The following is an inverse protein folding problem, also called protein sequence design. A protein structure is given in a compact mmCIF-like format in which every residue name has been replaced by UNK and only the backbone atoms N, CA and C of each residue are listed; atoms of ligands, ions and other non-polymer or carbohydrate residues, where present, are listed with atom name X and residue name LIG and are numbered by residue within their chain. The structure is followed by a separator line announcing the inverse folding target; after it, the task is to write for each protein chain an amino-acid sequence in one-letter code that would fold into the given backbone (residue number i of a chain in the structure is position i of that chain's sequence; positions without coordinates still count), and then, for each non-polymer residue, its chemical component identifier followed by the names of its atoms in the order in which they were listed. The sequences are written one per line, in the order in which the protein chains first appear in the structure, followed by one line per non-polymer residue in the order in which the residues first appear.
data_IF_044165296073
#
_entry.id   IF_044165296073
#
_cell.length_a   1.000
_cell.length_b   1.000
_cell.length_c   1.000
_cell.angle_alpha   90.00
_cell.angle_beta   90.00
_cell.angle_gamma   90.00
#
_symmetry.space_group_name_H-M   'P 1'
#
loop_
_entity.id
_entity.type
_entity.pdbx_description
1 polymer ?
#
# COMPACT_ATOMS: atom_id res chain seq x y z
N UNK A 1 23.67 -32.81 45.99
CA UNK A 1 23.48 -31.68 46.24
C UNK A 1 23.86 -30.40 45.31
N UNK A 2 25.00 -30.25 45.02
CA UNK A 2 25.84 -29.00 44.77
C UNK A 2 26.15 -29.33 43.14
N UNK A 3 25.99 -30.81 42.58
CA UNK A 3 26.21 -30.65 41.19
C UNK A 3 25.01 -29.91 40.04
N UNK A 4 24.22 -30.63 40.46
CA UNK A 4 22.54 -30.34 40.04
C UNK A 4 22.33 -28.62 39.82
N UNK A 5 23.12 -27.91 41.33
CA UNK A 5 23.05 -26.49 41.01
C UNK A 5 23.92 -25.57 39.54
N UNK A 6 25.24 -26.30 39.94
CA UNK A 6 26.41 -26.15 38.65
C UNK A 6 26.00 -26.59 37.29
N UNK A 7 25.21 -27.09 37.18
CA UNK A 7 24.46 -27.95 35.58
C UNK A 7 23.32 -26.81 35.56
N UNK A 8 22.57 -26.27 36.19
CA UNK A 8 21.76 -25.60 36.07
C UNK A 8 21.93 -24.14 35.85
N UNK A 9 22.88 -23.46 36.79
CA UNK A 9 23.57 -22.60 36.27
C UNK A 9 24.02 -22.29 34.81
N UNK A 10 25.09 -23.14 34.50
CA UNK A 10 25.68 -23.28 33.23
C UNK A 10 24.40 -23.43 31.93
N UNK A 11 23.53 -23.98 32.38
CA UNK A 11 22.07 -23.87 31.75
C UNK A 11 20.93 -22.41 31.49
N UNK A 12 21.12 -22.01 32.83
CA UNK A 12 20.85 -20.70 33.27
C UNK A 12 21.48 -19.89 32.18
N UNK A 13 22.93 -19.85 32.00
CA UNK A 13 23.73 -18.76 31.55
C UNK A 13 23.81 -18.77 30.14
N UNK A 14 23.91 -20.20 29.52
CA UNK A 14 23.50 -20.43 28.40
C UNK A 14 22.34 -19.86 27.76
N UNK A 15 21.15 -19.66 27.95
CA UNK A 15 19.87 -19.38 28.02
C UNK A 15 19.18 -17.72 27.76
N UNK A 16 20.28 -17.37 28.88
CA UNK A 16 20.37 -15.88 28.95
C UNK A 16 21.60 -15.26 27.28
N UNK A 17 22.01 -16.33 27.25
CA UNK A 17 23.18 -14.85 26.10
C UNK A 17 22.05 -15.76 25.16
N UNK A 18 21.35 -16.92 24.52
CA UNK A 18 20.38 -16.78 23.35
C UNK A 18 19.36 -15.56 23.65
N UNK A 19 18.93 -15.32 24.95
CA UNK A 19 17.88 -14.29 24.41
C UNK A 19 18.46 -13.01 24.27
N UNK A 20 19.47 -12.99 24.62
CA UNK A 20 20.33 -11.65 24.31
C UNK A 20 20.96 -11.21 23.10
N UNK A 21 21.15 -12.67 22.64
CA UNK A 21 21.09 -12.31 20.68
C UNK A 21 19.97 -11.82 20.21
N UNK A 22 18.75 -12.28 20.98
CA UNK A 22 17.27 -11.87 20.29
C UNK A 22 17.26 -10.44 20.18
N UNK A 23 17.78 -9.69 21.16
CA UNK A 23 17.47 -8.23 21.17
C UNK A 23 18.54 -7.39 20.23
N UNK A 24 18.98 -7.95 19.67
CA UNK A 24 19.70 -7.18 18.52
C UNK A 24 19.31 -6.89 17.38
N UNK A 25 18.27 -6.06 17.26
CA UNK A 25 17.88 -5.79 15.87
C UNK A 25 18.45 -4.49 15.58
N UNK A 26 19.12 -4.46 14.43
CA UNK A 26 19.63 -3.27 13.62
C UNK A 26 18.29 -2.62 13.60
N UNK A 27 18.13 -1.27 13.66
CA UNK A 27 17.33 -0.57 13.20
C UNK A 27 18.05 0.17 11.95
N UNK A 28 17.84 0.14 10.84
CA UNK A 28 17.89 1.14 9.69
C UNK A 28 17.11 1.74 9.14
N UNK A 29 16.81 2.89 9.20
CA UNK A 29 16.07 4.09 8.53
C UNK A 29 16.29 3.36 7.20
N UNK A 30 15.23 3.25 6.69
CA UNK A 30 14.65 3.15 4.98
C UNK A 30 14.80 4.86 4.35
N UNK A 31 15.77 4.97 3.42
CA UNK A 31 15.76 6.32 2.70
C UNK A 31 14.33 6.35 2.01
N UNK A 32 14.20 7.71 2.76
CA UNK A 32 12.99 8.34 1.71
C UNK A 32 13.64 8.29 0.27
N UNK A 33 12.86 7.80 -0.78
CA UNK A 33 13.12 8.16 -1.97
C UNK A 33 12.21 8.72 -2.74
N UNK A 34 12.32 9.43 -3.23
CA UNK A 34 11.26 10.66 -4.76
C UNK A 34 10.71 10.10 -5.51
N UNK A 35 9.07 10.45 -5.66
CA UNK A 35 8.38 9.78 -6.69
C UNK A 35 8.91 9.63 -8.13
N UNK A 36 8.75 9.57 -9.07
CA UNK A 36 8.97 9.81 -10.50
C UNK A 36 8.07 10.64 -10.72
N UNK A 37 6.61 10.59 -11.07
CA UNK A 37 5.21 10.98 -11.23
C UNK A 37 5.15 11.73 -9.98
N UNK A 38 4.59 13.13 -10.81
CA UNK A 38 4.38 14.01 -9.87
C UNK A 38 2.74 13.86 -9.05
N UNK A 39 2.62 14.42 -7.77
CA UNK A 39 1.93 13.95 -6.71
C UNK A 39 0.02 14.20 -7.70
N UNK A 40 -0.48 15.29 -8.07
CA UNK A 40 -1.09 15.06 -8.92
C UNK A 40 -1.11 14.20 -10.00
N UNK A 41 -0.58 14.11 -10.77
CA UNK A 41 -0.56 12.83 -11.71
C UNK A 41 -0.53 11.33 -10.85
N UNK A 42 -0.49 11.05 -9.74
CA UNK A 42 -0.79 9.58 -9.24
C UNK A 42 -1.76 10.07 -8.89
N UNK A 43 -2.48 11.02 -8.10
CA UNK A 43 -4.12 11.15 -7.71
C UNK A 43 -4.91 10.99 -8.64
N UNK A 44 -4.43 11.25 -9.97
CA UNK A 44 -5.56 10.54 -10.90
C UNK A 44 -5.40 9.52 -11.17
N UNK A 45 -4.12 8.67 -11.38
CA UNK A 45 -4.31 7.64 -11.61
C UNK A 45 -4.70 6.65 -10.48
N UNK A 46 -4.55 6.67 -9.29
CA UNK A 46 -4.91 5.96 -8.01
C UNK A 46 -7.03 6.00 -8.24
N UNK A 47 -7.25 7.18 -8.04
CA UNK A 47 -8.98 8.16 -8.41
C UNK A 47 -9.65 6.65 -9.23
N UNK A 48 -8.80 6.73 -10.77
CA UNK A 48 -9.11 5.72 -11.32
C UNK A 48 -9.23 4.16 -11.26
N UNK A 49 -7.86 3.92 -10.85
CA UNK A 49 -7.48 2.53 -10.52
C UNK A 49 -8.73 2.37 -9.61
N UNK A 50 -9.19 2.86 -8.27
CA UNK A 50 -10.23 2.74 -6.85
C UNK A 50 -11.51 2.91 -7.62
N UNK A 51 -11.76 3.28 -8.68
CA UNK A 51 -13.25 3.35 -9.50
C UNK A 51 -13.04 1.94 -10.39
N UNK A 52 -11.99 1.49 -11.31
CA UNK A 52 -12.29 0.13 -12.04
C UNK A 52 -12.16 -0.85 -10.87
N UNK A 53 -11.91 -0.57 -9.69
CA UNK A 53 -12.11 -1.75 -8.32
C UNK A 53 -13.41 -1.99 -8.14
N UNK A 54 -13.99 -0.55 -7.96
CA UNK A 54 -15.55 -0.46 -7.82
C UNK A 54 -16.43 -1.62 -8.84
N UNK A 55 -15.49 -1.47 -9.42
CA UNK A 55 -16.58 -1.83 -11.16
C UNK A 55 -16.39 -3.52 -11.10
N UNK A 56 -15.37 -3.91 -10.46
CA UNK A 56 -14.95 -4.97 -10.16
C UNK A 56 -15.18 -6.02 -9.03
N UNK A 57 -16.23 -5.23 -7.84
CA UNK A 57 -16.89 -5.85 -6.50
C UNK A 57 -17.58 -6.51 -6.91
N UNK A 58 -18.33 -6.56 -8.24
CA UNK A 58 -19.29 -7.57 -8.92
C UNK A 58 -19.18 -8.35 -9.43
N UNK A 59 -17.94 -8.54 -9.67
CA UNK A 59 -17.48 -9.98 -10.66
C UNK A 59 -17.08 -11.28 -9.99
N UNK A 60 -17.84 -12.28 -9.47
CA UNK A 60 -17.77 -13.16 -8.68
C UNK A 60 -16.78 -14.25 -9.25
N UNK A 61 -16.49 -14.50 -10.66
CA UNK A 61 -15.39 -15.16 -10.99
C UNK A 61 -13.88 -14.68 -10.83
N UNK A 62 -12.89 -15.39 -9.97
CA UNK A 62 -11.55 -14.41 -9.55
C UNK A 62 -11.10 -14.61 -10.43
N UNK A 63 -10.88 -15.40 -11.82
CA UNK A 63 -9.99 -15.63 -12.53
C UNK A 63 -10.64 -14.30 -13.59
N UNK A 64 -11.81 -13.72 -13.82
CA UNK A 64 -12.61 -12.97 -14.52
C UNK A 64 -12.07 -11.33 -14.04
N UNK A 65 -12.13 -11.35 -12.97
CA UNK A 65 -11.90 -10.42 -12.14
C UNK A 65 -10.03 -10.29 -12.46
N UNK A 66 -9.34 -10.62 -12.23
CA UNK A 66 -7.82 -10.69 -12.13
C UNK A 66 -7.73 -10.25 -14.44
N UNK A 67 -8.22 -10.77 -14.81
CA UNK A 67 -8.14 -10.63 -16.26
C UNK A 67 -8.80 -9.13 -16.57
N UNK A 68 -10.04 -8.98 -16.39
CA UNK A 68 -10.45 -7.57 -16.30
C UNK A 68 -9.43 -6.33 -15.52
N UNK A 69 -9.12 -6.29 -14.27
CA UNK A 69 -8.54 -5.86 -13.20
C UNK A 69 -7.20 -5.57 -14.23
N UNK A 70 -5.96 -6.34 -14.77
CA UNK A 70 -4.98 -6.48 -16.04
C UNK A 70 -5.24 -5.28 -16.86
N UNK A 71 -6.73 -5.56 -17.70
CA UNK A 71 -7.21 -4.88 -18.90
C UNK A 71 -7.70 -3.30 -18.43
N UNK A 72 -8.30 -3.15 -17.39
CA UNK A 72 -8.51 -1.79 -16.46
C UNK A 72 -7.18 -1.10 -16.40
N UNK A 73 -6.39 -1.61 -15.25
CA UNK A 73 -4.85 -0.96 -15.19
C UNK A 73 -4.25 -0.50 -16.67
N UNK A 74 -4.02 -1.10 -17.44
CA UNK A 74 -3.38 -0.79 -18.70
C UNK A 74 -4.13 -0.21 -19.44
N UNK A 75 -5.95 0.32 -19.60
CA UNK A 75 -5.97 1.32 -19.84
C UNK A 75 -5.92 2.61 -19.26
N UNK A 76 -6.31 2.50 -18.31
CA UNK A 76 -5.60 3.52 -17.30
C UNK A 76 -4.40 4.19 -17.28
N UNK A 77 -2.94 3.60 -17.35
CA UNK A 77 -1.77 3.64 -17.47
C UNK A 77 -1.52 4.38 -18.59
N UNK A 78 -2.12 4.02 -20.22
CA UNK A 78 -2.38 4.62 -21.10
C UNK A 78 -2.94 5.94 -21.11
N UNK A 79 -4.69 5.78 -20.58
CA UNK A 79 -5.32 7.03 -20.34
C UNK A 79 -4.34 8.36 -19.77
N UNK A 80 -3.21 7.76 -19.04
CA UNK A 80 -2.96 9.15 -18.45
C UNK A 80 -0.92 9.25 -18.98
N UNK A 81 -0.66 8.69 -20.06
CA UNK A 81 0.08 8.56 -20.94
C UNK A 81 1.82 8.50 -19.63
N UNK A 82 1.45 7.48 -19.00
CA UNK A 82 2.69 6.61 -17.40
C UNK A 82 2.99 5.42 -18.32
N UNK A 83 3.52 4.91 -17.98
CA UNK A 83 4.35 3.49 -17.88
C UNK A 83 4.35 2.78 -16.72
N UNK A 84 4.12 1.37 -16.51
CA UNK A 84 3.13 0.83 -15.17
C UNK A 84 4.94 1.13 -14.09
N UNK A 85 5.89 0.75 -15.16
CA UNK A 85 6.90 0.87 -14.17
C UNK A 85 7.72 1.99 -13.12
N UNK A 86 7.06 2.99 -14.29
CA UNK A 86 6.78 4.45 -13.58
C UNK A 86 6.02 4.77 -12.25
N UNK A 87 4.81 4.29 -12.28
CA UNK A 87 4.07 4.41 -11.32
C UNK A 87 4.30 3.32 -10.16
N UNK A 88 4.57 2.28 -10.50
CA UNK A 88 5.21 1.12 -9.80
C UNK A 88 6.64 1.96 -8.41
N UNK A 89 7.73 2.27 -9.55
CA UNK A 89 8.55 3.22 -8.70
C UNK A 89 8.00 4.24 -8.14
N UNK A 90 6.95 5.27 -8.67
CA UNK A 90 6.53 5.95 -7.65
C UNK A 90 5.95 5.81 -6.37
N UNK A 91 4.84 4.82 -6.69
CA UNK A 91 4.18 4.09 -5.16
C UNK A 91 5.14 3.55 -4.13
N UNK A 92 6.57 3.20 -4.86
CA UNK A 92 7.53 2.81 -3.70
C UNK A 92 7.73 3.77 -3.50
N UNK A 93 8.06 5.15 -3.93
CA UNK A 93 8.48 6.04 -2.98
C UNK A 93 7.99 6.39 -1.88
N UNK A 94 6.24 6.48 -2.07
CA UNK A 94 5.46 6.63 -0.97
C UNK A 94 5.51 5.92 0.13
N UNK A 95 5.53 4.53 -0.08
CA UNK A 95 5.71 3.32 0.50
C UNK A 95 6.45 3.40 1.63
N UNK A 96 8.18 4.02 1.17
CA UNK A 96 9.42 4.91 2.51
C UNK A 96 8.59 5.71 2.93
N UNK A 97 7.52 6.68 3.13
CA UNK A 97 7.41 7.25 3.71
C UNK A 97 5.78 7.47 4.13
N UNK A 98 5.61 6.99 5.00
CA UNK A 98 4.04 7.21 6.02
C UNK A 98 3.23 7.94 5.93
N UNK A 99 3.64 9.47 6.30
CA UNK A 99 3.08 10.25 6.40
C UNK A 99 2.39 11.07 4.86
N UNK A 100 3.89 10.92 4.30
CA UNK A 100 3.19 11.48 2.17
C UNK A 100 2.05 10.08 1.57
N UNK A 101 2.48 9.20 2.06
CA UNK A 101 1.17 8.19 1.74
C UNK A 101 0.01 8.14 2.19
N UNK A 102 -0.09 8.63 3.60
CA UNK A 102 -1.55 9.27 4.24
C UNK A 102 -2.34 10.37 3.61
N UNK A 103 -1.01 11.29 3.50
CA UNK A 103 -1.61 12.46 2.92
C UNK A 103 -2.50 12.45 1.37
N UNK A 104 -1.62 11.80 0.30
CA UNK A 104 -1.93 11.24 -0.66
C UNK A 104 -2.97 10.03 -0.80
N UNK A 105 -3.73 9.70 -0.18
CA UNK A 105 -4.81 8.84 0.20
C UNK A 105 -6.07 9.59 0.88
N UNK A 106 -5.60 10.57 1.51
CA UNK A 106 -6.57 11.26 1.96
C UNK A 106 -7.21 12.48 0.88
N UNK A 107 -6.64 12.87 0.41
CA UNK A 107 -7.02 13.34 -1.36
C UNK A 107 -7.74 12.94 -2.15
N UNK A 108 -7.03 11.53 -2.56
CA UNK A 108 -7.91 10.38 -3.20
C UNK A 108 -8.98 10.37 -2.59
N UNK A 109 -9.53 9.95 -1.78
CA UNK A 109 -10.72 9.81 -0.62
C UNK A 109 -11.78 10.99 -1.18
N UNK A 110 -11.18 12.44 -0.54
CA UNK A 110 -11.76 13.55 -0.75
C UNK A 110 -12.34 13.64 -1.90
N UNK A 111 -11.63 13.30 -3.64
CA UNK A 111 -12.12 13.69 -4.77
C UNK A 111 -13.36 12.68 -4.92
N UNK A 112 -12.72 11.33 -4.63
CA UNK A 112 -13.81 10.18 -5.25
C UNK A 112 -15.27 10.78 -4.18
N UNK A 113 -15.09 11.18 -3.04
CA UNK A 113 -16.29 11.37 -2.60
C UNK A 113 -17.07 12.84 -3.14
N UNK A 114 -16.36 13.67 -3.25
CA UNK A 114 -17.12 14.47 -4.07
C UNK A 114 -18.01 14.42 -5.34
N UNK A 115 -17.03 13.50 -5.65
CA UNK A 115 -17.63 12.91 -7.44
C UNK A 115 -18.83 12.21 -7.12
N UNK A 116 -18.73 11.10 -5.61
CA UNK A 116 -19.97 10.68 -6.16
C UNK A 116 -21.28 11.34 -5.07
N UNK A 117 -20.60 12.84 -4.43
CA UNK A 117 -21.99 13.88 -4.13
C UNK A 117 -22.69 14.53 -5.38
N UNK A 118 -21.69 14.54 -6.02
CA UNK A 118 -22.12 15.50 -7.40
C UNK A 118 -22.70 14.09 -8.35
N UNK A 119 -22.53 12.65 -8.46
CA UNK A 119 -23.37 12.20 -9.30
C UNK A 119 -24.53 11.69 -8.60
N UNK A 120 -24.99 12.09 -7.19
CA UNK A 120 -26.63 11.91 -6.03
C UNK A 120 -26.82 12.83 -7.13
N UNK A 121 -26.66 14.27 -6.57
CA UNK A 121 -26.74 14.84 -7.32
C UNK A 121 -28.04 15.54 -8.87
N UNK A 122 -26.70 14.78 -9.87
CA UNK A 122 -27.41 14.86 -11.17
C UNK A 122 -28.84 13.76 -11.33
N UNK A 123 -28.53 12.30 -10.64
CA UNK A 123 -29.70 11.62 -10.08
C UNK A 123 -30.99 12.18 -9.97
N UNK A 124 -30.81 13.09 -9.27
CA UNK A 124 -31.57 13.95 -8.39
C UNK A 124 -32.62 14.58 -9.34
N UNK A 125 -31.44 15.65 -10.11
CA UNK A 125 -32.00 16.52 -11.43
C UNK A 125 -32.79 16.25 -12.20
N UNK A 126 -32.38 14.38 -12.54
CA UNK A 126 -32.92 13.84 -13.76
C UNK A 126 -34.53 12.95 -13.45
N UNK A 127 -34.65 13.12 -12.60
CA UNK A 127 -35.98 12.42 -11.54
C UNK A 127 -36.95 13.29 -11.07
#
# INVERSE_FOLDING_TARGET
MQLNRKILYKKMGSMAALVAILFSSCYQPIPKETPILSEDKIKLILRDIHLAEALLTEVADRRSKDSLARMYYGQIFKLHDVDQDEFDQSMHAYFTDPPALDSLYQEVISELAEEKKIAAEKKKADK
#
